data_IF_856861973361
#
_entry.id   IF_856861973361
#
_cell.length_a   1.000
_cell.length_b   1.000
_cell.length_c   1.000
_cell.angle_alpha   90.00
_cell.angle_beta   90.00
_cell.angle_gamma   90.00
#
_symmetry.space_group_name_H-M   'P 1'
#
loop_
_entity.id
_entity.type
_entity.pdbx_description
1 polymer ?
#
# COMPACT_ATOMS: atom_id res chain seq x y z
N UNK A 1 -31.61 1.87 22.63
CA UNK A 1 -30.03 1.67 23.06
C UNK A 1 -29.55 0.39 23.10
N UNK A 2 -29.99 -0.70 24.14
CA UNK A 2 -29.69 -1.95 23.52
C UNK A 2 -29.35 -2.54 22.68
N UNK A 3 -30.74 -2.35 20.95
CA UNK A 3 -30.37 -3.13 20.27
C UNK A 3 -28.98 -2.28 19.08
N UNK A 4 -28.73 -1.10 19.52
CA UNK A 4 -27.85 -0.37 18.11
C UNK A 4 -26.63 -1.35 18.97
N UNK A 5 -26.33 -1.43 20.46
CA UNK A 5 -25.34 -1.99 20.77
C UNK A 5 -25.03 -3.66 20.67
N UNK A 6 -25.74 -4.42 20.67
CA UNK A 6 -26.04 -5.75 19.85
C UNK A 6 -25.73 -5.89 18.37
N UNK A 7 -26.18 -4.69 17.76
CA UNK A 7 -25.77 -4.91 16.62
C UNK A 7 -23.97 -4.27 16.47
N UNK A 8 -24.00 -3.31 16.96
CA UNK A 8 -22.83 -3.06 16.60
C UNK A 8 -21.54 -4.03 17.13
N UNK A 9 -21.51 -5.03 18.25
CA UNK A 9 -20.88 -6.08 18.60
C UNK A 9 -21.17 -7.40 18.03
N UNK A 10 -21.63 -7.56 16.73
CA UNK A 10 -21.99 -8.69 15.72
C UNK A 10 -20.75 -8.00 14.69
N UNK A 11 -21.26 -6.90 14.17
CA UNK A 11 -20.44 -6.05 13.51
C UNK A 11 -18.69 -6.42 13.69
N UNK A 12 -18.40 -5.99 14.72
CA UNK A 12 -17.08 -6.25 15.39
C UNK A 12 -16.52 -7.56 14.82
N UNK A 13 -17.35 -8.56 15.79
CA UNK A 13 -17.35 -9.64 15.80
C UNK A 13 -17.28 -10.91 14.11
N UNK A 14 -17.99 -9.41 13.60
CA UNK A 14 -17.34 -10.58 12.19
C UNK A 14 -16.43 -9.99 11.41
N UNK A 15 -16.23 -8.48 11.55
CA UNK A 15 -14.97 -8.00 10.91
C UNK A 15 -13.40 -8.86 12.09
N UNK A 16 -13.64 -8.99 12.96
CA UNK A 16 -12.66 -9.88 13.72
C UNK A 16 -12.65 -11.56 13.02
N UNK A 17 -13.75 -12.02 12.76
CA UNK A 17 -13.44 -13.02 11.73
C UNK A 17 -13.01 -13.30 10.76
N UNK A 18 -13.04 -12.35 9.99
CA UNK A 18 -12.31 -11.87 8.78
C UNK A 18 -11.42 -12.12 8.67
N UNK A 19 -10.53 -10.33 9.86
CA UNK A 19 -9.35 -10.53 10.26
C UNK A 19 -8.67 -11.76 10.29
N UNK A 20 -8.81 -12.34 11.03
CA UNK A 20 -8.50 -13.80 11.26
C UNK A 20 -7.90 -15.00 10.08
N UNK A 21 -9.45 -14.86 9.74
CA UNK A 21 -9.46 -15.85 8.32
C UNK A 21 -8.53 -15.20 7.20
N UNK A 22 -8.01 -13.72 7.00
CA UNK A 22 -7.05 -13.32 6.08
C UNK A 22 -6.16 -14.11 6.06
N UNK A 23 -5.77 -13.51 7.36
CA UNK A 23 -4.16 -13.57 8.28
C UNK A 23 -4.19 -15.39 7.87
N UNK A 24 -5.19 -16.18 8.60
CA UNK A 24 -4.77 -17.30 8.28
C UNK A 24 -4.20 -18.02 6.68
N UNK A 25 -5.27 -17.18 6.07
CA UNK A 25 -5.30 -17.90 4.58
C UNK A 25 -3.92 -17.31 4.03
N UNK A 26 -3.78 -15.89 4.16
CA UNK A 26 -2.94 -15.61 3.13
C UNK A 26 -1.20 -15.28 3.86
N UNK A 27 -1.33 -15.99 5.29
CA UNK A 27 -0.04 -16.30 5.74
C UNK A 27 0.79 -14.90 6.60
N UNK A 28 -0.16 -14.14 6.69
CA UNK A 28 -0.05 -12.95 7.28
C UNK A 28 0.45 -12.69 8.56
N UNK A 29 2.00 -11.84 9.05
CA UNK A 29 2.59 -12.10 10.18
C UNK A 29 2.80 -10.74 11.19
N UNK A 30 2.55 -9.88 10.27
CA UNK A 30 3.02 -8.50 10.46
C UNK A 30 1.54 -7.54 10.21
N UNK A 31 1.01 -7.69 9.86
CA UNK A 31 -0.09 -6.61 9.44
C UNK A 31 -1.15 -6.40 10.25
N UNK A 32 -1.48 -5.02 10.46
CA UNK A 32 -2.46 -4.57 11.79
C UNK A 32 -3.50 -5.13 11.55
N UNK A 33 -4.52 -5.07 12.17
CA UNK A 33 -6.36 -4.84 12.36
C UNK A 33 -6.49 -4.30 11.22
N UNK A 34 -6.49 -2.88 11.73
CA UNK A 34 -6.90 -1.75 10.83
C UNK A 34 -6.52 -1.82 9.64
N UNK A 35 -5.80 -2.13 8.97
CA UNK A 35 -5.22 -2.09 7.47
C UNK A 35 -6.08 -3.74 7.16
N UNK A 36 -6.31 -4.41 7.90
CA UNK A 36 -7.41 -5.46 7.29
C UNK A 36 -8.37 -5.17 7.19
N UNK A 37 -9.29 -4.24 7.82
CA UNK A 37 -10.58 -3.59 8.23
C UNK A 37 -10.59 -3.17 7.00
N UNK A 38 -9.89 -2.27 6.71
CA UNK A 38 -9.33 -1.51 5.67
C UNK A 38 -9.59 -2.12 3.94
N UNK A 39 -8.94 -2.98 4.11
CA UNK A 39 -9.10 -4.08 3.01
C UNK A 39 -10.09 -4.47 2.84
N UNK A 40 -10.78 -5.22 4.14
CA UNK A 40 -12.20 -5.82 4.19
C UNK A 40 -13.62 -4.85 3.32
N UNK A 41 -13.11 -3.32 3.65
CA UNK A 41 -14.12 -2.40 3.86
C UNK A 41 -14.04 -2.41 1.88
N UNK A 42 -13.22 -2.70 1.42
CA UNK A 42 -12.57 -2.09 0.11
C UNK A 42 -13.24 -3.37 -0.78
N UNK A 43 -12.96 -4.68 -0.11
CA UNK A 43 -13.25 -6.08 -0.40
C UNK A 43 -14.81 -6.01 -1.04
N UNK A 44 -15.29 -5.60 0.36
CA UNK A 44 -17.03 -5.25 0.16
C UNK A 44 -17.44 -4.17 -0.62
N UNK A 45 -16.87 -3.62 -0.65
CA UNK A 45 -17.49 -2.69 -1.74
C UNK A 45 -16.91 -2.58 -3.51
N UNK A 46 -15.94 -3.16 -3.61
CA UNK A 46 -15.47 -3.90 -4.67
C UNK A 46 -16.69 -4.98 -5.74
N UNK A 47 -17.04 -5.71 -4.31
CA UNK A 47 -17.87 -6.65 -4.90
C UNK A 47 -19.45 -6.42 -5.03
N UNK A 48 -19.52 -5.52 -4.62
CA UNK A 48 -20.81 -4.34 -4.46
C UNK A 48 -20.84 -3.12 -5.82
N UNK A 49 -19.79 -2.94 -6.34
CA UNK A 49 -19.42 -2.16 -7.38
C UNK A 49 -20.25 -2.77 -8.64
N UNK A 50 -21.18 -1.61 -9.45
CA UNK A 50 -21.81 -1.79 -10.31
C UNK A 50 -20.16 -2.13 -11.34
N UNK A 51 -19.41 -2.95 -11.81
CA UNK A 51 -18.88 -3.34 -12.82
C UNK A 51 -18.79 -4.75 -13.48
N UNK A 52 -18.05 -5.22 -14.53
CA UNK A 52 -18.16 -6.09 -14.70
C UNK A 52 -17.29 -6.99 -13.99
N UNK A 53 -17.80 -8.43 -14.06
CA UNK A 53 -17.06 -9.45 -13.10
C UNK A 53 -16.10 -9.78 -13.68
N UNK A 54 -14.90 -9.48 -14.62
CA UNK A 54 -13.74 -9.50 -14.79
C UNK A 54 -12.84 -8.46 -14.25
N UNK A 55 -13.39 -7.48 -13.89
CA UNK A 55 -12.88 -6.24 -13.36
C UNK A 55 -13.33 -6.29 -11.62
N UNK A 56 -14.06 -6.95 -11.46
CA UNK A 56 -14.70 -7.64 -9.89
C UNK A 56 -13.54 -8.40 -9.59
N UNK A 57 -13.14 -9.37 -10.10
CA UNK A 57 -11.87 -10.32 -9.63
C UNK A 57 -10.63 -9.96 -10.45
N UNK A 58 -10.44 -9.00 -10.99
CA UNK A 58 -9.09 -8.25 -11.19
C UNK A 58 -8.92 -7.41 -9.59
N UNK A 59 -9.53 -6.50 -9.06
CA UNK A 59 -9.63 -5.96 -8.05
C UNK A 59 -9.27 -6.37 -6.81
N UNK A 60 -10.67 -7.63 -7.05
CA UNK A 60 -10.04 -8.57 -5.86
C UNK A 60 -9.21 -9.23 -5.40
N UNK A 61 -8.44 -10.06 -6.43
CA UNK A 61 -7.26 -10.72 -6.49
C UNK A 61 -5.84 -8.95 -6.12
N UNK A 62 -6.13 -7.90 -6.95
CA UNK A 62 -5.72 -6.61 -6.73
C UNK A 62 -5.41 -7.03 -4.89
N UNK A 63 -6.30 -6.86 -4.25
CA UNK A 63 -6.41 -6.65 -2.74
C UNK A 63 -5.31 -7.76 -2.21
N UNK A 64 -5.76 -8.97 -2.25
CA UNK A 64 -5.14 -9.61 -1.69
C UNK A 64 -3.46 -9.67 -1.69
N UNK A 65 -2.96 -9.62 -2.81
CA UNK A 65 -1.46 -9.30 -3.41
C UNK A 65 -1.27 -7.90 -2.51
N UNK A 66 -2.04 -6.72 -2.36
CA UNK A 66 -1.45 -5.70 -1.74
C UNK A 66 -1.26 -6.12 0.08
N UNK A 67 -2.49 -6.83 0.46
CA UNK A 67 -2.26 -7.61 1.85
C UNK A 67 -0.44 -7.87 1.85
N UNK A 68 -0.24 -9.04 0.93
CA UNK A 68 1.33 -9.99 1.00
C UNK A 68 2.02 -9.22 0.57
N UNK A 69 2.02 -7.92 0.01
CA UNK A 69 3.27 -7.07 -0.27
C UNK A 69 3.27 -6.26 0.39
N UNK A 70 2.29 -5.41 1.39
CA UNK A 70 2.40 -4.68 2.64
C UNK A 70 3.19 -5.31 4.11
N UNK A 71 2.32 -6.68 4.19
CA UNK A 71 3.39 -7.57 5.01
C UNK A 71 4.68 -7.90 5.05
N UNK A 72 5.15 -8.22 3.98
CA UNK A 72 6.15 -8.32 3.43
C UNK A 72 6.74 -7.10 3.72
N UNK A 73 6.68 -6.07 3.32
CA UNK A 73 7.43 -4.80 3.70
C UNK A 73 7.78 -4.26 4.95
N UNK A 74 6.44 -4.59 5.59
CA UNK A 74 6.50 -4.63 7.06
C UNK A 74 7.29 -5.71 7.83
N UNK A 75 7.68 -6.85 7.24
CA UNK A 75 8.39 -7.78 8.43
C UNK A 75 10.16 -7.58 7.83
N UNK A 76 10.11 -7.32 6.23
CA UNK A 76 11.47 -6.72 5.98
C UNK A 76 11.87 -5.53 6.83
N UNK A 77 11.38 -3.94 7.15
CA UNK A 77 11.65 -3.34 7.87
C UNK A 77 11.29 -3.12 9.62
N UNK A 78 10.47 -4.55 10.04
CA UNK A 78 10.39 -5.05 11.15
C UNK A 78 9.28 -4.31 12.00
N UNK A 79 9.23 -2.92 11.11
CA UNK A 79 7.83 -1.87 11.63
C UNK A 79 6.69 -1.44 11.19
N UNK A 80 5.48 -1.40 11.67
CA UNK A 80 4.85 -0.59 11.38
C UNK A 80 5.27 1.05 11.10
N UNK A 81 4.82 1.53 9.91
CA UNK A 81 5.41 2.64 9.85
C UNK A 81 4.42 3.21 9.09
N UNK A 82 3.94 4.96 9.31
CA UNK A 82 3.05 5.74 8.83
C UNK A 82 3.19 5.85 7.28
N UNK A 83 4.70 5.56 6.64
CA UNK A 83 5.13 5.73 5.26
C UNK A 83 4.17 4.31 4.61
N UNK A 84 4.58 3.01 4.97
CA UNK A 84 3.87 1.65 4.53
C UNK A 84 2.71 1.74 4.33
N UNK A 85 1.60 2.38 5.52
CA UNK A 85 0.53 2.47 5.89
C UNK A 85 -0.15 3.66 4.56
N UNK A 86 0.79 4.49 4.20
CA UNK A 86 0.49 6.06 3.25
C UNK A 86 0.17 4.70 2.28
N UNK A 87 1.07 3.90 1.71
CA UNK A 87 1.54 3.13 0.58
C UNK A 87 0.44 2.36 0.51
N UNK A 88 0.13 1.22 1.30
CA UNK A 88 -1.22 0.76 1.32
C UNK A 88 -2.74 1.18 0.71
N UNK A 89 -3.00 2.33 1.57
CA UNK A 89 -3.67 2.74 1.29
C UNK A 89 -4.16 4.05 0.03
N UNK A 90 -2.89 4.29 -0.65
CA UNK A 90 -2.63 4.67 -2.02
C UNK A 90 -2.70 3.61 -2.97
N UNK A 91 -2.29 2.94 -2.67
CA UNK A 91 -2.57 1.41 -3.53
C UNK A 91 -3.81 0.74 -3.67
N UNK A 92 -4.57 0.86 -2.45
CA UNK A 92 -5.65 0.16 -2.37
C UNK A 92 -7.07 1.05 -2.94
N UNK A 93 -6.80 2.33 -2.93
CA UNK A 93 -6.97 3.00 -4.08
C UNK A 93 -6.99 2.74 -5.25
N UNK A 94 -6.02 2.87 -6.08
CA UNK A 94 -5.50 2.48 -7.06
C UNK A 94 -6.13 1.60 -8.01
N UNK A 95 -6.07 0.29 -6.65
CA UNK A 95 -6.62 -0.87 -7.12
C UNK A 95 -8.41 -1.11 -7.26
N UNK A 96 -8.96 -0.25 -6.33
CA UNK A 96 -10.24 -0.01 -6.42
C UNK A 96 -10.97 1.00 -7.75
N UNK A 97 -9.63 1.53 -8.30
CA UNK A 97 -9.80 2.65 -9.52
C UNK A 97 -9.78 1.38 -11.01
N UNK A 98 -8.77 0.41 -10.66
CA UNK A 98 -8.11 -0.34 -11.70
C UNK A 98 -9.31 -0.63 -12.71
N UNK A 99 -9.49 -0.71 -14.24
CA UNK A 99 -10.37 -1.21 -15.27
C UNK A 99 -9.73 -2.06 -16.10
N UNK A 100 -8.26 -2.24 -15.82
CA UNK A 100 -7.81 -3.65 -16.74
C UNK A 100 -6.33 -4.47 -16.08
N UNK A 101 -6.19 -5.21 -16.61
CA UNK A 101 -4.66 -6.06 -15.94
C UNK A 101 -3.48 -5.29 -16.35
N UNK A 102 -3.90 -4.31 -17.46
CA UNK A 102 -2.38 -3.03 -17.55
C UNK A 102 -2.14 -2.86 -16.43
N UNK A 103 -2.89 -1.45 -16.45
CA UNK A 103 -3.14 -0.70 -14.82
C UNK A 103 -2.74 -1.83 -13.71
N UNK A 104 -3.08 -2.76 -13.40
CA UNK A 104 -2.83 -3.49 -12.29
C UNK A 104 -1.43 -4.03 -12.10
N UNK A 105 -0.64 -4.18 -13.06
CA UNK A 105 0.40 -4.35 -13.44
C UNK A 105 1.67 -3.41 -12.72
N UNK A 106 0.80 -1.85 -13.39
CA UNK A 106 1.98 -0.99 -13.01
C UNK A 106 1.55 -0.74 -11.81
N UNK A 107 0.12 -0.44 -10.77
CA UNK A 107 0.12 -0.32 -9.91
C UNK A 107 0.98 -1.33 -8.89
N UNK A 108 1.55 -2.32 -9.42
CA UNK A 108 2.23 -3.25 -8.49
C UNK A 108 3.66 -3.43 -9.14
N UNK A 109 4.16 -2.26 -10.17
CA UNK A 109 5.41 -2.11 -10.55
C UNK A 109 5.63 -1.31 -9.40
N UNK A 110 7.04 -1.33 -9.12
CA UNK A 110 8.13 -0.16 -8.37
C UNK A 110 7.67 1.25 -8.92
N UNK A 111 7.38 2.00 -7.85
CA UNK A 111 7.61 3.50 -7.54
C UNK A 111 9.36 3.78 -7.86
N UNK A 112 9.38 3.51 -9.24
CA UNK A 112 11.05 3.80 -9.77
C UNK A 112 10.49 5.44 -10.73
N UNK A 113 11.27 6.37 -10.30
CA UNK A 113 11.52 7.22 -11.45
C UNK A 113 12.68 7.10 -12.47
N UNK A 114 12.46 7.51 -13.71
CA UNK A 114 13.67 7.70 -14.40
C UNK A 114 14.54 8.60 -14.58
N UNK A 115 15.38 8.57 -14.22
CA UNK A 115 16.56 9.98 -14.45
C UNK A 115 16.83 10.23 -15.71
N UNK A 116 17.03 11.38 -16.74
CA UNK A 116 16.97 11.57 -17.46
C UNK A 116 18.02 12.63 -18.00
N UNK A 117 18.96 12.50 -17.14
CA UNK A 117 20.08 13.03 -17.05
C UNK A 117 20.60 14.19 -16.63
N UNK A 118 19.39 14.74 -16.01
CA UNK A 118 19.38 16.08 -15.64
C UNK A 118 18.40 16.14 -13.75
N UNK A 119 17.38 15.17 -14.23
CA UNK A 119 16.48 14.85 -13.46
C UNK A 119 15.90 13.94 -13.04
N UNK A 120 15.33 13.41 -11.92
CA UNK A 120 14.32 12.34 -11.96
C UNK A 120 12.83 12.64 -12.56
N UNK A 121 12.32 12.34 -12.99
CA UNK A 121 11.01 11.74 -13.42
C UNK A 121 10.15 11.06 -13.08
N UNK A 122 8.59 11.00 -12.90
CA UNK A 122 7.89 10.26 -12.74
C UNK A 122 6.79 10.42 -14.10
N UNK A 123 6.41 8.88 -14.36
CA UNK A 123 6.09 8.94 -16.01
C UNK A 123 4.55 8.14 -15.40
N UNK A 124 4.68 7.18 -14.46
CA UNK A 124 3.28 6.33 -13.78
C UNK A 124 2.71 6.98 -13.58
N UNK A 125 1.58 7.28 -13.69
CA UNK A 125 0.09 8.23 -12.58
C UNK A 125 0.40 7.06 -11.20
N UNK A 126 0.33 5.83 -11.41
CA UNK A 126 0.68 4.66 -10.05
C UNK A 126 1.70 5.34 -9.02
N UNK A 127 2.39 5.81 -9.44
CA UNK A 127 3.70 6.27 -8.98
C UNK A 127 3.40 6.79 -7.47
N UNK A 128 3.99 6.44 -6.22
CA UNK A 128 3.71 6.93 -4.77
C UNK A 128 5.10 7.18 -4.24
N UNK A 129 5.58 8.62 -3.92
CA UNK A 129 6.99 9.04 -3.34
C UNK A 129 7.45 8.33 -2.45
N UNK A 130 6.21 7.40 -1.53
CA UNK A 130 6.60 7.06 -0.21
C UNK A 130 6.76 5.44 -0.21
N UNK A 131 6.79 5.04 -1.70
CA UNK A 131 7.23 3.64 -1.98
C UNK A 131 8.88 3.77 -2.73
N UNK A 132 8.83 4.44 -3.01
CA UNK A 132 9.92 5.21 -3.89
C UNK A 132 11.08 5.35 -3.01
N UNK A 133 10.67 6.27 -1.72
CA UNK A 133 11.29 6.38 -0.53
C UNK A 133 12.02 4.98 0.30
N UNK A 134 10.90 4.43 0.44
CA UNK A 134 11.05 2.71 0.92
C UNK A 134 12.01 2.01 0.13
N UNK A 135 11.92 2.30 -1.37
CA UNK A 135 12.52 1.59 -2.26
C UNK A 135 14.42 1.95 -2.04
N UNK A 136 14.77 3.14 -2.25
CA UNK A 136 16.04 3.49 -1.63
C UNK A 136 16.69 3.60 -0.62
N UNK A 137 15.59 3.14 0.32
CA UNK A 137 16.31 2.80 1.91
C UNK A 137 16.40 1.26 1.52
N UNK A 138 15.25 0.08 0.53
CA UNK A 138 15.99 -1.22 0.35
C UNK A 138 17.28 -1.22 -0.33
N UNK A 139 17.51 -0.48 -1.36
CA UNK A 139 18.56 -0.15 -2.14
C UNK A 139 19.98 -0.21 -0.91
N UNK A 140 19.88 0.97 -0.47
CA UNK A 140 20.91 1.73 -0.12
C UNK A 140 21.76 0.32 1.08
N UNK A 141 20.67 0.06 1.76
CA UNK A 141 21.53 -0.89 2.45
C UNK A 141 22.22 -2.27 2.24
N UNK A 142 22.59 -2.49 0.54
CA UNK A 142 23.32 -2.74 -0.26
C UNK A 142 24.25 -2.24 -0.65
N UNK A 143 24.35 -0.77 -1.45
CA UNK A 143 24.70 -0.12 -2.07
C UNK A 143 24.88 1.50 -1.21
N UNK A 144 25.96 1.89 -0.95
CA UNK A 144 25.69 3.51 -1.10
C UNK A 144 24.71 4.50 -2.14
N UNK A 145 24.18 5.39 -1.69
CA UNK A 145 23.13 5.89 -2.94
C UNK A 145 24.70 6.58 -3.42
N UNK A 146 24.45 7.34 -4.53
CA UNK A 146 25.22 8.14 -5.73
C UNK A 146 24.53 9.72 -4.71
N UNK A 147 25.31 10.62 -5.12
CA UNK A 147 24.92 12.05 -4.63
C UNK A 147 23.74 12.13 -5.39
N UNK A 148 23.26 12.04 -6.81
CA UNK A 148 22.20 12.21 -7.48
C UNK A 148 21.19 11.57 -6.47
N UNK A 149 21.35 9.97 -6.01
CA UNK A 149 20.37 9.53 -5.55
C UNK A 149 19.86 10.01 -4.34
N UNK A 150 21.56 10.28 -3.19
CA UNK A 150 20.82 11.37 -2.14
C UNK A 150 19.99 12.08 -2.29
N UNK A 151 20.49 13.40 -3.13
CA UNK A 151 19.51 14.83 -3.57
C UNK A 151 18.01 13.84 -3.32
N UNK A 152 17.83 13.26 -4.30
CA UNK A 152 15.99 12.58 -4.41
C UNK A 152 15.64 12.02 -2.92
N UNK A 153 16.49 11.54 -2.62
CA UNK A 153 16.23 10.65 -0.61
C UNK A 153 15.52 12.44 -0.19
N UNK A 154 16.64 13.50 -0.01
CA UNK A 154 16.35 14.41 0.60
C UNK A 154 15.24 15.08 -0.45
N UNK A 155 14.72 15.16 -1.34
CA UNK A 155 13.95 15.52 -1.88
C UNK A 155 12.39 15.09 -1.60
N UNK A 156 12.54 14.19 -1.63
CA UNK A 156 11.27 12.93 -0.70
C UNK A 156 10.70 13.36 0.16
N UNK A 157 12.11 13.13 0.92
CA UNK A 157 11.46 13.43 2.37
C UNK A 157 11.05 14.80 2.78
N UNK A 158 11.49 15.81 2.18
CA UNK A 158 11.32 16.81 2.30
C UNK A 158 9.27 16.69 1.69
N UNK A 159 9.25 16.50 0.77
CA UNK A 159 8.14 16.39 0.07
C UNK A 159 6.80 15.76 0.82
N UNK A 160 7.78 14.50 1.78
CA UNK A 160 6.52 13.48 2.21
C UNK A 160 6.13 13.90 3.83
N UNK A 161 7.31 15.06 4.29
CA UNK A 161 7.66 15.09 5.94
C UNK A 161 7.30 16.83 5.81
N UNK A 162 7.45 17.12 5.01
CA UNK A 162 7.43 18.75 4.68
C UNK A 162 9.15 19.40 5.82
N UNK A 163 9.92 18.75 5.99
CA UNK A 163 10.69 18.99 6.48
C UNK A 163 12.36 18.40 5.65
N UNK A 164 13.18 19.07 5.97
CA UNK A 164 14.46 18.25 5.30
C UNK A 164 15.17 17.54 6.14
N UNK A 165 15.86 16.25 5.44
CA UNK A 165 16.17 15.24 6.18
C UNK A 165 17.43 15.81 7.20
N UNK A 166 18.15 16.43 6.54
CA UNK A 166 19.05 17.45 7.19
C UNK A 166 19.51 18.16 8.32
N UNK A 167 17.99 18.48 8.64
CA UNK A 167 17.56 19.21 10.01
C UNK A 167 17.04 18.31 10.98
N UNK A 168 17.19 16.92 10.41
CA UNK A 168 16.85 15.94 12.11
C UNK A 168 17.94 15.34 12.33
#
# INVERSE_FOLDING_TARGET
MKEVSAFFFFVESITDTLCKTLRQKLGLTKMPDELLSNAIDALVQIEQANSPEKVIELRLKGVFRLLQYTDNLMAHFYCESPIIRTVFMKKLDFIRAAKSQKEMKEIFSYSAPHYDGNRFRVDSPYHIDEEELLQWSIASERYPPSSIVANRVVELFQKIFGKSILEL
#
